data_IF_170034436881
#
_entry.id   IF_170034436881
#
_cell.length_a   1.000
_cell.length_b   1.000
_cell.length_c   1.000
_cell.angle_alpha   90.00
_cell.angle_beta   90.00
_cell.angle_gamma   90.00
#
_symmetry.space_group_name_H-M   'P 1'
#
loop_
_entity.id
_entity.type
_entity.pdbx_description
1 polymer ?
#
# COMPACT_ATOMS: atom_id res chain seq x y z
N UNK A 1 19.57 -5.31 -8.39
CA UNK A 1 18.28 -5.46 -7.13
C UNK A 1 17.71 -4.16 -7.57
N UNK A 2 16.17 -4.77 -7.91
CA UNK A 2 15.52 -3.93 -8.46
C UNK A 2 14.15 -3.58 -7.26
N UNK A 3 14.25 -2.77 -6.78
CA UNK A 3 13.11 -2.37 -5.71
C UNK A 3 12.19 -1.04 -5.76
N UNK A 4 10.97 -1.90 -5.95
CA UNK A 4 9.97 -1.20 -6.15
C UNK A 4 8.49 -0.88 -5.68
N UNK A 5 7.44 -0.13 -5.24
CA UNK A 5 6.45 0.20 -4.72
C UNK A 5 5.92 -0.18 -5.53
N UNK A 6 4.50 -1.30 -5.34
CA UNK A 6 3.28 -0.96 -5.70
C UNK A 6 1.90 -1.32 -5.11
N UNK A 7 1.08 -0.77 -5.47
CA UNK A 7 -0.55 -0.74 -4.91
C UNK A 7 -1.30 -2.26 -5.49
N UNK A 8 -1.45 -2.81 -4.52
CA UNK A 8 -2.63 -4.20 -4.54
C UNK A 8 -3.74 -3.81 -5.33
N UNK A 9 -4.04 -3.61 -6.76
CA UNK A 9 -5.38 -3.75 -6.80
C UNK A 9 -6.49 -5.27 -7.01
N UNK A 10 -5.75 -6.25 -6.62
CA UNK A 10 -6.61 -7.29 -6.31
C UNK A 10 -5.35 -8.29 -5.48
N UNK A 11 -6.11 -8.91 -4.38
CA UNK A 11 -5.32 -10.31 -4.35
C UNK A 11 -6.19 -11.33 -4.74
N UNK A 12 -5.88 -12.62 -4.66
CA UNK A 12 -6.25 -13.75 -5.14
C UNK A 12 -5.27 -14.87 -5.28
N UNK A 13 -5.48 -16.71 -5.42
CA UNK A 13 -5.12 -17.55 -5.35
C UNK A 13 -4.89 -18.23 -6.92
N UNK A 14 -3.67 -18.34 -7.20
CA UNK A 14 -3.14 -19.19 -8.42
C UNK A 14 -2.38 -20.14 -8.08
N UNK A 15 -3.21 -21.40 -8.61
CA UNK A 15 -2.20 -22.82 -8.50
C UNK A 15 -1.93 -22.95 -7.06
N UNK A 16 -2.59 -22.36 -5.92
CA UNK A 16 -2.96 -22.14 -4.43
C UNK A 16 -1.54 -21.39 -4.01
N UNK A 17 -0.80 -20.72 -4.47
CA UNK A 17 -0.04 -19.56 -4.33
C UNK A 17 -0.80 -18.22 -4.50
N UNK A 18 -0.54 -17.92 -3.41
CA UNK A 18 -1.03 -15.98 -3.33
C UNK A 18 -0.35 -15.16 -4.68
N UNK A 19 -1.10 -14.76 -4.95
CA UNK A 19 -0.43 -13.86 -6.11
C UNK A 19 -2.09 -12.65 -6.15
N UNK A 20 -1.01 -11.27 -6.26
CA UNK A 20 -1.43 -10.11 -6.73
C UNK A 20 -1.55 -9.92 -7.88
N UNK A 21 -2.80 -8.70 -8.57
CA UNK A 21 -2.64 -7.74 -9.40
C UNK A 21 -2.36 -6.78 -8.89
N UNK A 22 -0.79 -6.14 -9.34
CA UNK A 22 0.12 -4.90 -8.53
C UNK A 22 -0.02 -4.47 -9.52
N UNK A 23 -0.37 -2.56 -8.95
CA UNK A 23 -0.23 -1.65 -9.85
C UNK A 23 1.27 -1.07 -9.37
N UNK A 24 2.02 -1.06 -10.31
CA UNK A 24 3.52 -0.13 -10.14
C UNK A 24 3.88 0.77 -11.49
N UNK A 25 3.86 1.81 -11.35
CA UNK A 25 4.40 3.16 -12.07
C UNK A 25 2.89 2.84 -13.42
N UNK A 26 1.84 2.95 -12.68
CA UNK A 26 0.99 3.04 -13.87
C UNK A 26 0.54 1.22 -14.68
N UNK A 27 1.57 0.20 -14.75
CA UNK A 27 1.38 -0.94 -15.49
C UNK A 27 0.94 -1.68 -14.24
N UNK A 28 -0.12 -2.80 -14.72
CA UNK A 28 -0.10 -3.46 -13.73
C UNK A 28 0.33 -5.30 -14.15
N UNK A 29 0.84 -5.47 -12.86
CA UNK A 29 1.61 -7.31 -13.04
C UNK A 29 1.11 -8.06 -11.96
N UNK A 30 1.22 -9.13 -11.94
CA UNK A 30 0.99 -9.94 -11.13
C UNK A 30 2.48 -10.60 -10.11
N UNK A 31 2.20 -10.59 -9.33
CA UNK A 31 3.39 -10.26 -8.41
C UNK A 31 2.62 -11.38 -7.25
N UNK A 32 3.56 -12.75 -6.89
CA UNK A 32 3.78 -13.58 -6.27
C UNK A 32 3.70 -12.90 -4.12
N UNK A 33 2.29 -13.17 -4.00
CA UNK A 33 2.37 -12.60 -2.23
C UNK A 33 2.89 -13.76 -1.25
N UNK A 34 3.76 -15.00 -1.59
CA UNK A 34 3.48 -15.95 -0.74
C UNK A 34 4.50 -15.65 0.53
N UNK A 35 4.60 -14.43 0.76
CA UNK A 35 5.94 -14.34 1.44
C UNK A 35 4.82 -13.24 2.71
N UNK A 36 3.66 -13.14 2.31
CA UNK A 36 2.77 -12.06 2.95
C UNK A 36 1.62 -12.69 3.56
N UNK A 37 0.94 -12.78 4.78
CA UNK A 37 -0.17 -13.27 4.94
C UNK A 37 -1.62 -12.43 5.13
N UNK A 38 -1.37 -11.03 5.10
CA UNK A 38 -2.29 -10.21 5.19
C UNK A 38 -2.48 -8.71 4.32
N UNK A 39 -2.45 -8.97 3.30
CA UNK A 39 -1.96 -8.45 1.99
C UNK A 39 -3.93 -8.45 1.44
N UNK A 40 -3.94 -6.92 1.27
CA UNK A 40 -5.35 -6.82 0.32
C UNK A 40 -5.68 -5.64 -0.01
N UNK A 41 -6.49 -5.72 -0.68
CA UNK A 41 -6.78 -4.30 -1.88
C UNK A 41 -6.26 -2.85 -0.97
N UNK A 42 -5.80 -2.40 -2.15
CA UNK A 42 -5.43 -0.91 -1.33
C UNK A 42 -4.36 -1.05 -0.89
N UNK A 43 -3.54 -2.01 -0.48
CA UNK A 43 -2.47 -1.95 0.35
C UNK A 43 -1.49 -1.75 -0.28
N UNK A 44 -0.27 -1.31 0.04
CA UNK A 44 0.83 -0.62 -0.60
C UNK A 44 1.95 -1.70 0.03
N UNK A 45 2.77 -2.05 -1.08
CA UNK A 45 3.90 -3.64 -0.81
C UNK A 45 5.24 -2.65 -1.56
N UNK A 46 6.30 -3.84 -0.97
CA UNK A 46 7.66 -4.01 -1.59
C UNK A 46 7.78 -4.63 -2.22
N UNK A 47 8.34 -4.23 -3.51
CA UNK A 47 8.55 -5.65 -4.18
C UNK A 47 10.13 -5.92 -4.83
N UNK A 48 10.22 -6.85 -4.61
CA UNK A 48 12.13 -7.31 -5.09
C UNK A 48 11.82 -8.21 -5.89
N UNK A 49 12.40 -7.83 -7.53
CA UNK A 49 12.54 -9.09 -8.38
C UNK A 49 11.14 -10.02 -8.65
N UNK A 50 10.11 -8.98 -8.54
CA UNK A 50 9.02 -9.67 -8.82
C UNK A 50 8.33 -10.62 -7.66
N UNK A 51 8.41 -10.62 -6.47
CA UNK A 51 7.96 -10.91 -5.54
C UNK A 51 7.61 -9.68 -4.26
N UNK A 52 6.56 -10.05 -3.82
CA UNK A 52 6.14 -8.89 -2.36
C UNK A 52 7.18 -9.49 -1.01
N UNK A 53 8.12 -8.66 -0.95
CA UNK A 53 8.67 -8.56 0.29
C UNK A 53 8.11 -7.75 1.53
N UNK A 54 7.46 -7.17 1.61
CA UNK A 54 6.79 -6.55 2.72
C UNK A 54 5.75 -5.44 2.34
N UNK A 55 5.08 -5.24 3.31
CA UNK A 55 3.69 -4.42 3.12
C UNK A 55 4.54 -3.07 3.89
N UNK A 56 3.97 -1.99 3.35
CA UNK A 56 4.02 -0.74 3.67
C UNK A 56 3.19 0.08 4.42
N UNK A 57 2.97 0.03 5.94
CA UNK A 57 2.09 1.18 6.79
C UNK A 57 2.74 2.52 6.24
N UNK A 58 1.96 3.09 5.65
CA UNK A 58 1.63 4.87 5.81
C UNK A 58 1.44 5.42 7.30
N UNK A 59 2.15 6.42 6.99
CA UNK A 59 1.68 7.13 8.14
C UNK A 59 0.53 7.24 8.47
N UNK A 60 -0.61 6.21 9.89
CA UNK A 60 -1.56 6.38 10.11
C UNK A 60 -2.44 7.67 10.00
N UNK A 61 -3.17 8.57 9.27
CA UNK A 61 -4.02 9.30 9.03
C UNK A 61 -4.05 9.57 10.74
N UNK A 62 -3.43 10.24 11.21
CA UNK A 62 -3.74 11.25 12.48
C UNK A 62 -4.51 12.08 12.42
N UNK A 63 -5.91 11.88 12.57
CA UNK A 63 -6.86 13.56 12.29
C UNK A 63 -6.68 14.41 12.96
N UNK A 64 -6.16 15.59 11.94
CA UNK A 64 -5.96 16.81 11.87
C UNK A 64 -7.16 17.60 12.76
N UNK A 65 -7.02 17.36 14.09
CA UNK A 65 -7.84 18.19 14.74
C UNK A 65 -7.14 19.50 14.53
N UNK A 66 -8.19 20.43 13.61
CA UNK A 66 -7.78 21.90 13.05
C UNK A 66 -8.68 22.71 14.16
N UNK A 67 -7.61 23.25 15.03
CA UNK A 67 -8.62 23.89 15.89
C UNK A 67 -8.15 25.33 15.29
N UNK A 68 -9.58 25.78 15.29
CA UNK A 68 -9.94 27.33 14.71
C UNK A 68 -9.74 28.27 15.71
N UNK A 69 -8.63 28.91 16.19
CA UNK A 69 -7.96 29.89 16.09
C UNK A 69 -8.98 30.98 16.16
N UNK A 70 -10.05 31.46 16.96
CA UNK A 70 -11.45 32.58 16.65
C UNK A 70 -10.82 34.03 17.37
N UNK A 71 -10.00 34.48 16.27
CA UNK A 71 -9.40 36.01 16.34
C UNK A 71 -10.26 37.02 16.61
N UNK A 72 -11.14 37.31 17.51
CA UNK A 72 -11.61 38.34 18.17
C UNK A 72 -11.56 38.63 19.01
N UNK A 73 -10.54 39.41 19.38
CA UNK A 73 -10.57 40.79 20.35
C UNK A 73 -9.69 42.06 19.71
N UNK A 74 -10.13 42.62 19.01
CA UNK A 74 -9.48 43.88 18.78
C UNK A 74 -10.72 45.21 19.70
N UNK A 75 -10.35 46.31 20.54
CA UNK A 75 -10.63 47.05 21.26
C UNK A 75 -11.42 48.20 20.89
#
# INVERSE_FOLDING_TARGET
MNLVYGEVIEAFTEEGMPVGRIRVHGATKKIALGLLTDVMEGDRVLICDGVAISKVTGPRKTEEKHVFGDSRETH
#
